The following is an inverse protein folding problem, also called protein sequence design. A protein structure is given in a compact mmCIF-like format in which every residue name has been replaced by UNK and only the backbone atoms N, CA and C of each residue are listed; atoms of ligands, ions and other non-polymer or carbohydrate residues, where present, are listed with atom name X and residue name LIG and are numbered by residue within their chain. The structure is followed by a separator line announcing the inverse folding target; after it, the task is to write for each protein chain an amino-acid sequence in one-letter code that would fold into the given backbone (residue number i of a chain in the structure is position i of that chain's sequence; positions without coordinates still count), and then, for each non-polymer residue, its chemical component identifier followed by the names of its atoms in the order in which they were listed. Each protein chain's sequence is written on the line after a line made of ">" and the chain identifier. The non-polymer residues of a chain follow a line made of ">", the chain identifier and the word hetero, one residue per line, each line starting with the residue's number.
data_IF_353270689427
#
_entry.id   IF_353270689427
#
_cell.length_a   1.000
_cell.length_b   1.000
_cell.length_c   1.000
_cell.angle_alpha   90.00
_cell.angle_beta   90.00
_cell.angle_gamma   90.00
#
_symmetry.space_group_name_H-M   'P 1'
#
loop_
_entity.id
_entity.type
_entity.pdbx_description
1 polymer ?
#
# COMPACT_ATOMS: atom_id res chain seq x y z
N UNK A 1 10.98 -25.33 8.37
CA UNK A 1 12.31 -24.56 8.25
C UNK A 1 12.15 -23.58 7.03
N UNK A 2 11.47 -22.59 7.15
CA UNK A 2 11.58 -21.49 6.48
C UNK A 2 12.72 -21.33 5.74
N UNK A 3 12.61 -21.88 4.15
CA UNK A 3 14.05 -21.87 3.52
C UNK A 3 14.17 -20.39 2.83
N UNK A 4 15.61 -20.03 3.35
CA UNK A 4 15.75 -18.64 3.10
C UNK A 4 16.29 -18.75 1.45
N UNK A 5 15.50 -17.78 0.72
CA UNK A 5 15.68 -17.72 -0.92
C UNK A 5 16.61 -17.08 -1.30
N UNK A 6 17.47 -17.09 -1.93
CA UNK A 6 18.30 -15.62 -1.96
C UNK A 6 17.84 -15.16 -3.78
N UNK A 7 17.50 -14.30 -3.84
CA UNK A 7 16.83 -13.85 -5.24
C UNK A 7 17.88 -12.71 -5.40
N UNK A 8 17.95 -12.47 -6.80
CA UNK A 8 18.20 -11.23 -7.85
C UNK A 8 16.65 -9.97 -8.22
N UNK A 9 16.53 -8.73 -7.40
CA UNK A 9 15.70 -7.79 -7.92
C UNK A 9 16.25 -6.87 -8.76
N UNK A 10 15.42 -6.33 -9.79
CA UNK A 10 16.09 -5.74 -10.84
C UNK A 10 15.51 -4.13 -10.69
N UNK A 11 15.59 -3.03 -10.23
CA UNK A 11 14.62 -1.74 -10.46
C UNK A 11 15.60 -0.76 -11.25
N UNK A 12 15.20 -0.07 -12.35
CA UNK A 12 16.13 1.13 -13.09
C UNK A 12 17.33 0.51 -12.93
N UNK A 13 17.66 0.09 -13.74
CA UNK A 13 19.09 -0.66 -14.30
C UNK A 13 19.73 -1.34 -13.04
N UNK A 14 19.36 -1.53 -12.20
CA UNK A 14 20.12 -1.92 -10.70
C UNK A 14 19.77 -3.17 -10.18
N UNK A 15 21.03 -4.30 -9.84
CA UNK A 15 20.25 -5.80 -9.34
C UNK A 15 20.88 -5.65 -8.20
N UNK A 16 19.95 -6.01 -7.33
CA UNK A 16 19.65 -5.95 -5.99
C UNK A 16 19.99 -7.27 -5.48
N UNK A 17 20.77 -7.86 -4.49
CA UNK A 17 20.86 -9.12 -4.11
C UNK A 17 19.94 -9.32 -2.88
N UNK A 18 18.68 -9.92 -2.62
CA UNK A 18 17.57 -10.08 -1.47
C UNK A 18 17.75 -11.01 -1.00
N UNK A 19 17.74 -11.30 0.12
CA UNK A 19 17.25 -12.95 0.62
C UNK A 19 16.22 -12.49 1.60
N UNK A 20 14.71 -13.52 0.54
CA UNK A 20 13.92 -13.79 1.23
C UNK A 20 12.79 -15.28 1.87
N UNK A 21 12.48 -15.08 2.72
CA UNK A 21 12.08 -16.23 3.50
C UNK A 21 10.88 -17.26 3.33
N UNK A 22 9.99 -16.37 2.24
CA UNK A 22 8.57 -16.88 1.77
C UNK A 22 8.70 -16.74 0.40
N UNK A 23 8.36 -17.76 -0.45
CA UNK A 23 7.63 -17.22 -2.03
C UNK A 23 6.61 -16.36 -2.33
N UNK A 24 5.72 -16.28 -1.24
CA UNK A 24 4.40 -15.00 -1.39
C UNK A 24 5.28 -13.79 -0.91
N UNK A 25 6.62 -13.52 -0.62
CA UNK A 25 7.29 -12.17 -0.24
C UNK A 25 8.16 -12.24 -1.53
N UNK A 26 8.53 -12.93 -2.29
CA UNK A 26 9.04 -13.20 -3.68
C UNK A 26 8.35 -12.35 -4.67
N UNK A 27 7.52 -12.66 -4.86
CA UNK A 27 6.07 -12.40 -5.77
C UNK A 27 5.66 -11.63 -5.17
N UNK A 28 5.39 -11.10 -3.90
CA UNK A 28 5.17 -9.02 -3.77
C UNK A 28 6.47 -8.18 -3.85
N UNK A 29 7.24 -9.21 -3.83
CA UNK A 29 8.57 -8.20 -4.03
C UNK A 29 8.84 -7.47 -5.64
N UNK A 30 9.50 -9.07 -6.27
CA UNK A 30 9.07 -8.87 -7.60
C UNK A 30 7.83 -8.06 -8.65
N UNK A 31 7.12 -8.15 -8.33
CA UNK A 31 5.75 -6.95 -8.47
C UNK A 31 6.06 -5.74 -8.16
N UNK A 32 5.97 -5.65 -7.05
CA UNK A 32 6.70 -3.91 -6.42
C UNK A 32 7.83 -3.45 -7.32
N UNK A 33 8.72 -4.31 -7.76
CA UNK A 33 9.97 -3.82 -8.62
C UNK A 33 9.27 -3.85 -10.19
N UNK A 34 8.69 -4.58 -10.68
CA UNK A 34 7.39 -3.82 -12.10
C UNK A 34 6.83 -2.86 -11.84
N UNK A 35 6.15 -2.71 -10.69
CA UNK A 35 5.47 -1.48 -10.54
C UNK A 35 6.41 0.05 -10.16
N UNK A 36 7.55 0.01 -9.78
CA UNK A 36 8.63 1.34 -9.46
C UNK A 36 8.85 1.09 -10.98
N UNK A 37 9.32 0.35 -11.73
CA UNK A 37 10.22 0.46 -13.25
C UNK A 37 9.33 1.02 -14.11
N UNK A 38 7.91 0.79 -13.85
CA UNK A 38 6.25 1.37 -14.47
C UNK A 38 6.13 3.01 -14.73
N UNK A 39 5.85 3.08 -13.30
CA UNK A 39 6.07 4.55 -12.50
C UNK A 39 7.07 5.32 -13.09
N UNK A 40 8.49 4.67 -12.89
CA UNK A 40 9.91 5.43 -13.62
C UNK A 40 9.79 5.56 -15.10
N UNK A 41 9.47 4.74 -16.06
CA UNK A 41 8.89 4.59 -17.28
C UNK A 41 7.76 6.19 -18.19
N UNK A 42 7.29 5.88 -17.00
CA UNK A 42 5.98 7.46 -17.33
C UNK A 42 6.61 8.57 -16.85
N UNK A 43 7.23 8.68 -15.99
CA UNK A 43 8.14 9.74 -15.46
C UNK A 43 8.90 10.34 -15.97
N UNK A 44 10.08 9.79 -16.57
CA UNK A 44 11.18 9.52 -17.55
C UNK A 44 10.14 10.06 -19.10
N UNK A 45 9.32 9.48 -19.52
CA UNK A 45 8.29 9.81 -20.75
C UNK A 45 7.50 11.15 -20.45
N UNK A 46 7.31 11.39 -19.66
CA UNK A 46 6.19 12.45 -19.21
C UNK A 46 7.16 14.12 -18.79
N UNK A 47 8.35 13.92 -18.16
CA UNK A 47 8.94 15.19 -17.41
C UNK A 47 10.54 15.00 -17.89
N UNK A 48 11.31 14.09 -19.39
CA UNK A 48 12.25 14.04 -19.22
C UNK A 48 13.40 14.64 -18.57
N UNK A 49 12.74 14.06 -17.14
CA UNK A 49 13.83 14.13 -16.55
C UNK A 49 14.94 13.20 -16.32
N UNK A 50 16.28 13.60 -16.37
CA UNK A 50 17.65 12.90 -16.74
C UNK A 50 18.32 12.16 -15.60
N UNK A 51 17.90 12.65 -14.52
CA UNK A 51 18.36 12.04 -13.18
C UNK A 51 17.50 11.09 -12.49
N UNK A 52 17.86 9.46 -12.25
CA UNK A 52 16.99 8.44 -12.39
C UNK A 52 16.97 8.54 -10.20
N UNK A 53 17.75 9.53 -9.97
CA UNK A 53 17.50 9.70 -8.66
C UNK A 53 16.24 10.07 -7.98
N UNK A 54 15.90 11.36 -9.11
CA UNK A 54 14.89 12.33 -8.55
C UNK A 54 13.59 11.69 -9.26
N UNK A 55 13.47 10.86 -9.97
CA UNK A 55 12.76 10.15 -10.90
C UNK A 55 12.24 8.90 -9.55
N UNK A 56 13.61 7.89 -8.53
CA UNK A 56 13.03 7.83 -7.45
C UNK A 56 12.07 8.39 -6.40
N UNK A 57 12.71 9.70 -6.44
CA UNK A 57 12.53 10.67 -5.42
C UNK A 57 10.73 10.74 -5.41
N UNK A 58 10.33 11.09 -6.99
CA UNK A 58 9.16 11.49 -7.19
C UNK A 58 8.14 9.69 -6.82
N UNK A 59 8.65 9.04 -7.40
CA UNK A 59 7.97 7.93 -6.89
C UNK A 59 8.14 7.30 -5.86
N UNK A 60 8.85 7.63 -5.05
CA UNK A 60 8.61 7.57 -3.32
C UNK A 60 7.82 8.21 -2.61
N UNK A 61 7.97 9.73 -2.70
CA UNK A 61 6.72 10.69 -2.47
C UNK A 61 5.24 10.24 -2.80
N UNK A 62 5.04 9.80 -4.36
CA UNK A 62 3.67 9.03 -4.74
C UNK A 62 3.01 7.86 -4.12
N UNK A 63 3.96 6.90 -3.67
CA UNK A 63 3.58 5.94 -2.72
C UNK A 63 3.31 6.34 -1.19
N UNK A 64 4.16 7.50 -0.76
CA UNK A 64 4.03 7.77 0.28
C UNK A 64 2.26 8.61 0.64
N UNK A 65 2.46 9.28 -0.49
CA UNK A 65 0.82 9.92 -0.51
C UNK A 65 -0.06 8.87 -0.45
N UNK A 66 -0.30 8.08 -1.58
CA UNK A 66 -1.00 6.74 -1.67
C UNK A 66 -1.28 6.14 -0.33
N UNK A 67 -0.07 5.56 0.59
CA UNK A 67 -0.37 4.72 1.35
C UNK A 67 -1.25 5.47 2.70
N UNK A 68 -0.59 7.30 2.76
CA UNK A 68 -1.50 8.03 3.80
C UNK A 68 -3.09 8.22 3.85
N UNK A 69 -3.40 8.31 2.16
CA UNK A 69 -4.28 8.33 1.62
C UNK A 69 -5.42 7.11 2.32
N UNK A 70 -4.70 5.93 1.75
CA UNK A 70 -5.39 4.62 2.21
C UNK A 70 -5.74 4.21 3.87
N UNK A 71 -4.86 5.03 4.55
CA UNK A 71 -4.83 4.84 6.08
C UNK A 71 -6.40 5.66 6.24
N UNK A 72 -6.21 7.05 5.79
CA UNK A 72 -6.98 8.22 6.09
C UNK A 72 -8.85 7.22 5.55
N UNK A 73 -8.58 6.70 4.31
CA UNK A 73 -10.01 6.06 4.08
C UNK A 73 -10.56 4.58 4.89
N UNK A 74 -9.20 3.84 5.36
CA UNK A 74 -9.56 3.09 6.16
C UNK A 74 -9.95 3.51 7.71
N UNK A 75 -9.49 4.78 8.22
CA UNK A 75 -10.07 5.58 9.50
C UNK A 75 -11.43 6.34 9.64
N UNK A 76 -11.45 6.23 8.25
CA UNK A 76 -12.94 6.86 8.14
C UNK A 76 -14.18 5.88 8.04
N UNK A 77 -13.75 4.86 7.13
CA UNK A 77 -14.62 3.94 7.04
C UNK A 77 -14.89 3.31 8.67
N UNK A 78 -14.00 2.86 9.52
CA UNK A 78 -13.99 2.54 10.72
C UNK A 78 -14.58 4.06 11.60
N UNK A 79 -14.51 4.77 11.86
CA UNK A 79 -15.48 5.79 12.39
C UNK A 79 -17.16 5.82 12.04
N UNK A 80 -16.78 5.48 10.64
CA UNK A 80 -18.27 5.70 10.10
C UNK A 80 -18.95 4.43 10.45
N UNK A 81 -18.14 3.34 10.52
CA UNK A 81 -19.17 1.87 11.24
C UNK A 81 -19.25 2.33 12.93
N UNK A 82 -18.67 2.61 13.61
CA UNK A 82 -18.92 3.22 14.71
C UNK A 82 -20.38 3.65 15.03
N UNK A 83 -20.26 4.93 14.02
CA UNK A 83 -21.48 5.64 14.14
C UNK A 83 -22.39 4.41 13.77
N UNK A 84 -22.82 3.71 13.03
CA UNK A 84 -23.74 2.80 12.53
C UNK A 84 -24.18 1.81 13.98
N UNK A 85 -23.25 1.48 14.27
CA UNK A 85 -23.29 0.66 15.33
C UNK A 85 -23.48 1.33 16.99
N UNK A 86 -23.32 2.56 16.72
CA UNK A 86 -23.87 3.21 18.08
C UNK A 86 -25.41 3.59 17.79
N UNK A 87 -25.59 4.22 16.21
CA UNK A 87 -27.05 4.17 16.14
C UNK A 87 -28.37 2.97 16.44
N UNK A 88 -27.24 1.53 16.37
CA UNK A 88 -28.20 -0.04 16.31
C UNK A 88 -28.15 0.19 17.85
N UNK A 89 -27.16 0.52 18.29
CA UNK A 89 -27.31 0.66 19.75
C UNK A 89 -28.56 1.09 20.18
N UNK A 90 -28.99 2.96 19.92
CA UNK A 90 -29.60 3.39 20.60
C UNK A 90 -31.05 2.98 19.90
N UNK A 91 -31.44 2.56 18.69
CA UNK A 91 -32.67 1.66 18.26
C UNK A 91 -32.71 0.63 19.57
N UNK A 92 -32.18 -0.31 19.75
CA UNK A 92 -32.43 -1.32 20.49
C UNK A 92 -32.84 -1.14 22.08
N UNK A 93 -32.02 -0.11 22.54
CA UNK A 93 -32.39 0.86 23.85
C UNK A 93 -33.31 1.29 23.92
N UNK A 94 -34.27 2.13 22.84
CA UNK A 94 -35.48 2.51 22.61
C UNK A 94 -36.64 1.69 22.43
N UNK A 95 -36.13 0.35 21.44
CA UNK A 95 -37.04 -1.00 21.65
C UNK A 95 -37.41 -1.34 23.31
N UNK A 96 -36.40 -1.53 23.57
CA UNK A 96 -36.73 -1.96 25.15
C UNK A 96 -36.67 -1.09 25.91
N UNK A 97 -37.67 -0.03 25.89
CA UNK A 97 -38.12 0.87 26.58
C UNK A 97 -39.65 0.83 26.24
N UNK A 98 -39.22 0.93 25.09
CA UNK A 98 -41.00 0.67 24.37
C UNK A 98 -41.76 -0.53 24.95
N UNK A 99 -41.44 -1.33 24.86
CA UNK A 99 -41.72 -2.60 25.41
C UNK A 99 -41.43 -3.09 26.89
N UNK A 100 -42.13 -2.25 27.67
CA UNK A 100 -41.92 -2.44 29.03
C UNK A 100 -43.20 -1.92 29.79
#
# INVERSE_FOLDING_TARGET
>A
MEEKLRIKISIADRVYPLTVTSETQEESLRDAAKRIDTMIKQYEENYAVRDKQDVLAMCALQFATQSIHTQIAENQEVEGNIERLERLNENLERFFQENK
#
